data_IF_954699475924
#
_entry.id   IF_954699475924
#
_cell.length_a   1.000
_cell.length_b   1.000
_cell.length_c   1.000
_cell.angle_alpha   90.00
_cell.angle_beta   90.00
_cell.angle_gamma   90.00
#
_symmetry.space_group_name_H-M   'P 1'
#
loop_
_entity.id
_entity.type
_entity.pdbx_description
1 polymer ?
#
# COMPACT_ATOMS: atom_id res chain seq x y z
N UNK A 1 -11.29 12.19 6.12
CA UNK A 1 -10.90 11.68 6.85
C UNK A 1 -10.05 10.31 7.43
N UNK A 2 -8.96 10.11 7.92
CA UNK A 2 -8.81 8.66 8.27
C UNK A 2 -9.50 8.09 9.31
N UNK A 3 -10.09 7.25 8.80
CA UNK A 3 -11.19 6.07 9.28
C UNK A 3 -9.89 4.85 9.84
N UNK A 4 -10.75 4.31 10.87
CA UNK A 4 -9.93 3.25 11.96
C UNK A 4 -9.13 2.17 10.95
N UNK A 5 -7.45 2.30 11.83
CA UNK A 5 -6.89 2.10 11.02
C UNK A 5 -5.98 2.36 10.20
N UNK A 6 -6.44 3.91 9.44
CA UNK A 6 -5.78 4.61 8.56
C UNK A 6 -4.18 4.97 9.20
N UNK A 7 -3.63 5.59 10.16
CA UNK A 7 -2.95 5.41 11.50
C UNK A 7 -1.66 4.50 10.95
N UNK A 8 -2.34 3.49 11.07
CA UNK A 8 -1.24 2.12 11.14
C UNK A 8 -0.53 1.94 9.71
N UNK A 9 -1.41 2.14 8.75
CA UNK A 9 -1.32 2.22 7.36
C UNK A 9 -0.27 3.29 6.45
N UNK A 10 -0.09 4.38 7.27
CA UNK A 10 0.80 5.29 6.87
C UNK A 10 1.93 5.02 6.67
N UNK A 11 2.48 3.87 8.05
CA UNK A 11 4.24 3.53 8.45
C UNK A 11 4.10 2.73 7.25
N UNK A 12 3.41 2.13 6.35
CA UNK A 12 4.33 1.30 5.20
C UNK A 12 4.53 2.47 4.39
N UNK A 13 3.75 3.15 4.00
CA UNK A 13 4.44 4.27 3.02
C UNK A 13 5.52 4.98 3.40
N UNK A 14 5.04 5.62 4.90
CA UNK A 14 6.74 6.03 5.49
C UNK A 14 7.60 5.10 5.50
N UNK A 15 7.49 3.72 5.49
CA UNK A 15 9.08 2.54 5.58
C UNK A 15 8.96 2.54 4.22
N UNK A 16 8.72 2.59 3.07
CA UNK A 16 8.58 2.49 1.59
C UNK A 16 9.57 3.43 1.06
N UNK A 17 8.89 4.33 1.35
CA UNK A 17 9.71 6.08 1.25
C UNK A 17 11.58 6.16 1.92
N UNK A 18 11.55 5.58 2.89
CA UNK A 18 12.39 5.72 3.49
C UNK A 18 13.54 4.29 3.44
N UNK A 19 12.75 3.22 2.68
CA UNK A 19 13.74 2.09 1.95
C UNK A 19 14.01 2.74 0.35
N UNK A 20 13.40 3.57 0.10
CA UNK A 20 13.46 3.85 -1.64
C UNK A 20 13.02 2.95 -2.31
N UNK A 21 11.90 2.21 -1.54
CA UNK A 21 11.16 1.23 -2.66
C UNK A 21 10.33 2.02 -3.94
N UNK A 22 10.59 1.18 -5.20
CA UNK A 22 9.21 1.35 -6.17
C UNK A 22 8.07 0.67 -5.72
N UNK A 23 7.31 1.41 -6.92
CA UNK A 23 5.54 1.04 -6.95
C UNK A 23 5.64 -0.51 -7.25
N UNK A 24 6.17 -1.43 -7.76
CA UNK A 24 6.40 -2.80 -7.93
C UNK A 24 6.95 -3.50 -6.80
N UNK A 25 8.07 -3.32 -5.98
CA UNK A 25 8.19 -3.49 -5.07
C UNK A 25 6.85 -3.28 -3.66
N UNK A 26 6.77 -2.53 -3.41
CA UNK A 26 5.47 -2.72 -2.81
C UNK A 26 4.24 -3.34 -3.29
N UNK A 27 4.32 -3.62 -4.12
CA UNK A 27 2.75 -4.64 -4.68
C UNK A 27 3.19 -5.93 -4.27
N UNK A 28 4.38 -6.11 -3.96
CA UNK A 28 4.79 -7.74 -3.72
C UNK A 28 5.47 -7.97 -2.05
N UNK A 29 4.95 -6.50 -1.75
CA UNK A 29 4.94 -6.32 0.40
C UNK A 29 3.55 -7.81 0.70
N UNK A 30 4.36 -8.33 2.08
CA UNK A 30 3.39 -9.30 2.92
C UNK A 30 2.68 -9.07 3.81
N UNK A 31 1.35 -8.04 3.16
CA UNK A 31 0.47 -7.15 4.29
C UNK A 31 -0.28 -8.93 5.19
N UNK A 32 -0.17 -8.32 6.22
CA UNK A 32 -1.24 -9.70 6.95
C UNK A 32 -2.79 -9.05 6.37
N UNK A 33 -3.54 -10.45 6.29
CA UNK A 33 -4.87 -10.45 6.79
C UNK A 33 -5.41 -10.58 8.15
N UNK A 34 -6.33 -9.82 8.59
CA UNK A 34 -6.95 -9.88 9.85
C UNK A 34 -8.00 -9.83 9.58
N UNK A 35 -9.09 -9.98 9.55
CA UNK A 35 -10.82 -9.85 9.37
C UNK A 35 -11.36 -8.56 10.26
N UNK A 36 -10.99 -8.54 11.35
CA UNK A 36 -11.17 -7.33 12.02
C UNK A 36 -10.71 -6.48 12.10
N UNK A 37 -9.11 -6.15 11.11
CA UNK A 37 -7.99 -4.71 11.29
C UNK A 37 -8.05 -4.50 9.67
N UNK A 38 -7.87 -5.73 9.15
CA UNK A 38 -7.67 -5.55 7.47
C UNK A 38 -8.07 -6.67 6.68
N UNK A 39 -8.93 -6.41 5.59
CA UNK A 39 -9.26 -7.20 4.41
C UNK A 39 -7.92 -8.00 3.34
N UNK A 40 -8.97 -8.58 2.64
CA UNK A 40 -8.25 -10.16 1.82
C UNK A 40 -7.18 -9.00 0.63
N UNK A 41 -7.67 -7.53 0.48
CA UNK A 41 -6.99 -7.10 -0.01
C UNK A 41 -6.67 -5.59 0.20
N UNK A 42 -5.28 -5.61 1.27
CA UNK A 42 -5.26 -4.13 2.11
C UNK A 42 -5.31 -3.08 1.08
N UNK A 43 -5.92 -1.61 1.90
CA UNK A 43 -6.06 -0.75 1.31
C UNK A 43 -4.76 -0.05 0.38
N UNK A 44 -3.82 -0.58 1.31
CA UNK A 44 -2.32 -0.33 0.60
C UNK A 44 -1.93 -0.92 -0.91
N UNK A 45 -2.46 -2.52 -1.03
CA UNK A 45 -2.04 -2.75 -2.32
C UNK A 45 -3.23 -2.28 -3.43
N UNK A 46 -4.57 -1.97 -3.02
CA UNK A 46 -5.63 -1.43 -3.82
C UNK A 46 -4.80 -0.17 -4.63
N UNK A 47 -4.00 0.63 -3.45
CA UNK A 47 -3.44 1.68 -3.68
C UNK A 47 -2.01 1.94 -4.58
N UNK A 48 -1.60 0.66 -4.32
CA UNK A 48 -0.11 0.74 -5.40
C UNK A 48 -0.66 0.54 -6.34
N UNK A 49 -1.57 -0.58 -6.40
CA UNK A 49 -2.05 -1.40 -8.34
C UNK A 49 -2.43 0.07 -8.40
N UNK A 50 -2.98 0.75 -8.50
CA UNK A 50 -3.81 2.14 -9.05
C UNK A 50 -2.19 2.87 -9.67
N UNK A 51 -1.29 3.24 -8.70
CA UNK A 51 -0.23 3.74 -8.76
C UNK A 51 0.59 3.14 -9.88
N UNK A 52 1.03 1.61 -9.81
CA UNK A 52 1.50 1.11 -11.03
C UNK A 52 0.78 1.53 -12.87
N UNK A 53 -0.62 1.67 -12.71
CA UNK A 53 -1.17 1.59 -13.66
C UNK A 53 -0.63 3.31 -14.62
N UNK A 54 -1.09 3.90 -13.57
CA UNK A 54 -0.38 5.66 -13.66
C UNK A 54 0.76 5.91 -14.13
N UNK A 55 1.75 4.90 -13.77
CA UNK A 55 3.05 5.72 -14.10
C UNK A 55 3.55 4.65 -15.15
N UNK A 56 3.18 2.98 -15.64
CA UNK A 56 3.10 2.07 -17.28
C UNK A 56 2.03 3.76 -17.52
N UNK A 57 1.30 4.05 -17.87
CA UNK A 57 0.64 4.67 -18.63
C UNK A 57 1.31 6.43 -18.94
N UNK A 58 2.16 6.70 -18.13
CA UNK A 58 2.56 8.05 -18.34
C UNK A 58 4.29 7.81 -18.57
N UNK A 59 4.96 6.23 -19.02
CA UNK A 59 5.87 5.49 -19.92
C UNK A 59 5.80 5.38 -21.74
#
# INVERSE_FOLDING_TARGET
>A
MGIEGAAKRIDIFATALHAGMSVQEMINLDLSYAPPYSNVWDPVHVAVRQADREVRSAS
#
